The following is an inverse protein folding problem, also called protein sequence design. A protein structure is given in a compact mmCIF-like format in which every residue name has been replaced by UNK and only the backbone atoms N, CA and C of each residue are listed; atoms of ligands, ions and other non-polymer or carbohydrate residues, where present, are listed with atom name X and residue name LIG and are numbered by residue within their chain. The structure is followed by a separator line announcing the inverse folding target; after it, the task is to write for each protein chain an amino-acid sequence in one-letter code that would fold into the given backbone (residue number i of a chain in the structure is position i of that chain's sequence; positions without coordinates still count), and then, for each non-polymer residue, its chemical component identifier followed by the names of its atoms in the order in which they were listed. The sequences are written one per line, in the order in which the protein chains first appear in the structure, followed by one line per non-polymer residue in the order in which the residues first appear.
data_IF_289549778037
#
_entry.id   IF_289549778037
#
_cell.length_a   1.000
_cell.length_b   1.000
_cell.length_c   1.000
_cell.angle_alpha   90.00
_cell.angle_beta   90.00
_cell.angle_gamma   90.00
#
_symmetry.space_group_name_H-M   'P 1'
#
loop_
_entity.id
_entity.type
_entity.pdbx_description
1 polymer ?
#
# COMPACT_ATOMS: atom_id res chain seq x y z
N UNK A 1 18.84 65.16 -16.41
CA UNK A 1 19.05 64.09 -17.26
C UNK A 1 18.69 62.84 -16.80
N UNK A 2 17.59 62.66 -17.18
CA UNK A 2 17.15 61.10 -16.71
C UNK A 2 17.99 59.26 -17.38
N UNK A 3 18.94 59.11 -16.10
CA UNK A 3 19.22 58.14 -17.10
C UNK A 3 18.30 56.86 -17.30
N UNK A 4 17.66 56.89 -18.05
CA UNK A 4 16.36 55.84 -18.53
C UNK A 4 17.47 54.53 -18.34
N UNK A 5 17.21 53.70 -17.14
CA UNK A 5 17.61 52.28 -16.49
C UNK A 5 17.17 51.27 -17.92
N UNK A 6 17.79 50.75 -18.86
CA UNK A 6 17.08 49.78 -19.69
C UNK A 6 17.00 48.59 -18.96
N UNK A 7 15.73 47.79 -19.29
CA UNK A 7 14.99 46.68 -18.37
C UNK A 7 16.27 45.41 -18.67
N UNK A 8 16.53 44.92 -17.51
CA UNK A 8 17.46 44.05 -18.00
C UNK A 8 16.99 42.73 -17.99
N UNK A 9 17.76 42.29 -18.46
CA UNK A 9 16.90 40.60 -19.52
C UNK A 9 17.53 39.16 -18.07
N UNK A 10 15.83 38.85 -17.99
CA UNK A 10 16.03 37.80 -16.87
C UNK A 10 17.23 37.04 -16.83
N UNK A 11 17.83 36.62 -15.54
CA UNK A 11 18.82 35.69 -14.90
C UNK A 11 18.30 34.52 -15.41
N UNK A 12 18.66 33.58 -16.26
CA UNK A 12 18.49 32.08 -15.93
C UNK A 12 19.19 31.00 -15.46
N UNK A 13 18.06 30.27 -14.95
CA UNK A 13 18.69 29.14 -14.34
C UNK A 13 19.76 27.77 -15.02
N UNK A 14 20.31 27.56 -14.16
CA UNK A 14 21.26 26.29 -14.74
C UNK A 14 20.83 25.57 -16.00
N UNK A 15 21.12 24.99 -17.36
CA UNK A 15 20.51 24.03 -18.08
C UNK A 15 20.45 22.80 -16.95
N UNK A 16 19.64 22.07 -17.52
CA UNK A 16 18.89 20.57 -17.17
C UNK A 16 19.10 19.28 -17.93
N UNK A 17 20.48 18.73 -17.46
CA UNK A 17 20.57 17.81 -18.65
C UNK A 17 19.74 16.26 -18.73
N UNK A 18 18.70 16.62 -19.96
CA UNK A 18 17.33 15.14 -20.37
C UNK A 18 18.11 13.81 -20.57
N UNK A 19 19.25 14.09 -21.66
CA UNK A 19 19.54 12.90 -22.05
C UNK A 19 21.01 13.41 -22.60
N UNK A 20 21.80 11.76 -22.57
CA UNK A 20 22.95 11.43 -22.96
C UNK A 20 23.59 10.52 -23.92
N UNK A 21 24.41 10.73 -24.81
CA UNK A 21 24.91 10.02 -25.52
C UNK A 21 26.99 9.89 -25.33
N UNK A 22 26.94 8.96 -26.10
CA UNK A 22 29.25 9.00 -26.46
C UNK A 22 29.14 9.98 -26.70
N UNK A 23 28.44 10.80 -28.18
CA UNK A 23 28.96 11.86 -29.24
C UNK A 23 27.91 13.09 -28.58
N UNK A 24 26.57 13.06 -28.00
CA UNK A 24 26.01 13.98 -28.02
C UNK A 24 24.90 14.30 -26.55
N UNK A 25 25.00 15.34 -25.60
CA UNK A 25 24.36 15.69 -24.97
C UNK A 25 22.88 17.02 -25.03
N UNK A 26 21.76 15.98 -24.44
CA UNK A 26 20.67 17.20 -24.77
C UNK A 26 20.15 17.56 -23.78
N UNK A 27 20.14 19.27 -23.87
CA UNK A 27 19.91 20.09 -22.32
C UNK A 27 18.74 20.80 -22.38
N UNK A 28 18.11 20.56 -21.44
CA UNK A 28 16.79 21.33 -21.04
C UNK A 28 16.76 22.71 -20.69
N UNK A 29 16.37 23.94 -21.48
CA UNK A 29 16.24 25.36 -21.08
C UNK A 29 14.85 25.92 -20.43
N UNK A 30 15.12 26.13 -19.22
CA UNK A 30 13.47 26.40 -18.78
C UNK A 30 13.27 28.05 -19.95
N UNK A 31 11.99 28.57 -19.71
CA UNK A 31 11.60 29.54 -20.97
C UNK A 31 11.57 30.25 -20.13
N UNK A 32 12.00 31.32 -19.88
CA UNK A 32 11.60 32.84 -19.39
C UNK A 32 10.17 33.34 -19.05
N UNK A 33 9.61 33.82 -18.16
CA UNK A 33 8.26 33.94 -17.46
C UNK A 33 7.74 34.74 -18.77
N UNK A 34 8.30 35.37 -20.08
CA UNK A 34 8.02 36.51 -21.24
C UNK A 34 7.12 35.59 -21.76
N UNK A 35 6.33 35.73 -22.56
CA UNK A 35 5.94 34.87 -23.65
C UNK A 35 5.97 35.73 -25.12
N UNK A 36 7.18 35.35 -25.57
CA UNK A 36 7.51 35.94 -27.04
C UNK A 36 9.12 34.27 -27.33
N UNK A 37 9.60 34.42 -28.30
CA UNK A 37 10.06 33.34 -29.02
C UNK A 37 11.69 33.78 -28.74
N UNK A 38 12.01 33.57 -27.80
CA UNK A 38 12.79 33.82 -26.98
C UNK A 38 14.03 32.67 -27.50
N UNK A 39 15.24 33.82 -28.30
CA UNK A 39 16.29 33.10 -28.48
C UNK A 39 17.44 32.84 -27.66
N UNK A 40 18.00 31.97 -27.57
CA UNK A 40 19.36 31.63 -26.68
C UNK A 40 20.56 31.55 -26.97
N UNK A 41 21.42 31.88 -26.13
CA UNK A 41 22.80 31.34 -26.53
C UNK A 41 23.39 30.10 -25.86
N UNK A 42 23.96 29.25 -26.54
CA UNK A 42 24.42 28.30 -25.47
C UNK A 42 25.97 28.38 -25.73
N UNK A 43 26.88 27.92 -24.78
CA UNK A 43 27.93 27.69 -24.78
C UNK A 43 28.58 26.25 -23.73
N UNK A 44 29.41 25.62 -25.02
CA UNK A 44 29.63 24.83 -24.08
C UNK A 44 31.52 24.57 -24.39
N UNK A 45 31.84 24.16 -22.65
CA UNK A 45 33.04 24.25 -22.54
C UNK A 45 33.49 22.44 -21.39
N UNK A 46 34.86 22.14 -22.26
CA UNK A 46 35.17 20.83 -21.71
C UNK A 46 36.40 21.09 -21.08
N UNK A 47 36.74 20.14 -19.87
CA UNK A 47 37.90 20.35 -19.08
C UNK A 47 38.67 18.63 -19.31
N UNK A 48 39.90 18.56 -19.87
CA UNK A 48 40.26 17.59 -19.62
C UNK A 48 41.55 17.53 -18.31
N UNK A 49 41.92 18.48 -17.43
CA UNK A 49 42.51 18.24 -16.54
C UNK A 49 41.55 18.56 -15.12
N UNK A 50 39.84 18.83 -15.14
CA UNK A 50 39.10 19.12 -14.38
C UNK A 50 39.68 20.17 -13.17
N UNK A 51 40.05 21.04 -13.04
CA UNK A 51 39.96 22.56 -12.65
C UNK A 51 40.05 24.01 -13.38
N UNK A 52 39.06 24.67 -12.50
CA UNK A 52 39.01 26.43 -12.97
C UNK A 52 39.04 27.07 -14.04
N UNK A 53 39.74 26.42 -15.19
CA UNK A 53 40.31 26.93 -16.39
C UNK A 53 39.29 26.72 -17.92
N UNK A 54 38.15 27.43 -17.73
CA UNK A 54 37.10 27.26 -19.36
C UNK A 54 37.55 27.81 -20.49
N UNK A 55 37.94 27.23 -21.47
CA UNK A 55 37.86 27.51 -22.67
C UNK A 55 36.89 27.61 -23.77
N UNK A 56 35.88 28.67 -23.55
CA UNK A 56 34.13 28.71 -23.79
C UNK A 56 34.35 28.12 -25.60
N UNK A 57 33.92 27.34 -26.10
CA UNK A 57 33.35 27.37 -27.53
C UNK A 57 32.39 28.41 -28.28
N UNK A 58 32.77 28.61 -29.43
CA UNK A 58 31.59 29.59 -30.02
C UNK A 58 30.03 29.31 -29.67
N UNK A 59 29.77 30.46 -28.97
CA UNK A 59 28.30 30.93 -29.07
C UNK A 59 27.41 30.11 -30.14
N UNK A 60 26.58 29.31 -29.80
CA UNK A 60 25.34 28.46 -31.00
C UNK A 60 23.85 29.34 -30.32
N UNK A 61 23.59 29.74 -31.41
CA UNK A 61 21.93 30.42 -31.29
C UNK A 61 21.27 29.46 -31.44
N UNK A 62 20.32 29.28 -30.48
CA UNK A 62 19.25 28.14 -30.53
C UNK A 62 17.52 28.76 -29.93
N UNK A 63 16.82 28.38 -30.85
CA UNK A 63 15.30 28.14 -30.49
C UNK A 63 14.74 27.21 -30.06
N UNK A 64 14.27 27.22 -28.96
CA UNK A 64 13.13 25.98 -28.31
C UNK A 64 13.95 25.71 -26.83
N UNK A 65 12.90 24.87 -25.81
CA UNK A 65 13.27 24.50 -24.40
C UNK A 65 14.30 22.99 -24.36
N UNK A 66 14.17 22.48 -25.85
CA UNK A 66 15.37 21.11 -26.03
C UNK A 66 16.32 21.51 -26.83
N UNK A 67 17.73 21.37 -26.28
CA UNK A 67 19.24 21.30 -27.40
C UNK A 67 19.79 20.48 -27.20
N UNK A 68 20.04 19.73 -28.11
CA UNK A 68 20.94 18.40 -28.50
C UNK A 68 22.29 19.59 -28.90
N UNK A 69 23.58 18.99 -28.10
CA UNK A 69 25.05 19.48 -28.39
C UNK A 69 25.39 18.38 -28.80
N UNK A 70 25.39 18.35 -30.21
CA UNK A 70 26.30 16.97 -30.72
C UNK A 70 27.91 17.34 -31.12
N UNK A 71 28.34 16.63 -31.52
CA UNK A 71 29.74 16.67 -32.00
C UNK A 71 30.63 16.48 -30.66
N UNK A 72 30.19 16.24 -29.15
CA UNK A 72 31.27 15.77 -28.33
C UNK A 72 31.87 14.83 -28.38
N UNK A 73 33.27 14.63 -27.88
CA UNK A 73 34.13 13.70 -27.80
C UNK A 73 33.50 12.59 -26.75
N UNK A 74 33.83 11.51 -27.34
CA UNK A 74 33.16 10.20 -26.11
C UNK A 74 34.51 9.97 -25.10
N UNK A 75 33.76 9.74 -24.07
CA UNK A 75 34.59 10.12 -22.43
C UNK A 75 34.60 11.44 -22.00
N UNK A 76 34.25 12.38 -22.60
CA UNK A 76 35.04 13.90 -22.02
C UNK A 76 33.63 14.63 -20.75
N UNK A 77 34.57 15.18 -20.17
CA UNK A 77 33.34 15.99 -19.19
C UNK A 77 33.46 17.53 -19.96
N UNK A 78 31.96 17.83 -20.10
CA UNK A 78 31.10 19.14 -20.23
C UNK A 78 30.53 19.81 -19.38
N UNK A 79 30.98 20.95 -19.20
CA UNK A 79 29.84 21.93 -18.75
C UNK A 79 29.60 23.00 -19.31
N UNK A 80 27.99 23.09 -19.39
CA UNK A 80 27.55 24.33 -20.26
C UNK A 80 26.99 25.33 -19.17
N UNK A 81 26.79 26.41 -20.24
CA UNK A 81 25.68 27.77 -19.36
C UNK A 81 25.10 28.49 -20.59
N UNK A 82 24.34 28.84 -20.48
CA UNK A 82 23.34 29.28 -21.45
C UNK A 82 22.83 30.88 -21.24
N UNK A 83 22.31 31.96 -21.98
CA UNK A 83 21.75 33.07 -22.29
C UNK A 83 20.86 33.81 -22.85
N UNK A 84 19.65 34.31 -22.74
CA UNK A 84 18.75 35.30 -23.19
C UNK A 84 19.66 35.77 -24.74
N UNK A 85 19.12 36.11 -25.50
CA UNK A 85 19.37 36.93 -26.49
C UNK A 85 18.09 37.21 -26.99
N UNK A 86 17.99 38.70 -26.76
CA UNK A 86 16.93 39.86 -27.77
C UNK A 86 17.58 39.87 -28.96
N UNK A 87 17.37 39.73 -30.58
CA UNK A 87 18.02 40.19 -31.75
C UNK A 87 17.81 41.13 -31.97
N UNK A 88 16.20 42.07 -31.53
CA UNK A 88 15.19 42.74 -31.84
C UNK A 88 15.88 44.23 -31.39
N UNK A 89 16.23 43.75 -29.70
CA UNK A 89 16.88 45.17 -29.61
C UNK A 89 18.29 44.96 -29.18
N UNK A 90 19.50 43.86 -29.64
CA UNK A 90 20.71 43.76 -29.60
C UNK A 90 20.93 43.73 -28.32
N UNK A 91 20.13 42.86 -27.54
CA UNK A 91 20.67 43.18 -26.74
C UNK A 91 20.70 41.09 -25.78
N UNK A 92 22.11 41.30 -24.71
CA UNK A 92 22.30 39.79 -23.90
C UNK A 92 22.06 40.09 -22.56
N UNK A 93 21.24 38.79 -22.29
CA UNK A 93 21.20 38.74 -20.39
C UNK A 93 22.78 38.05 -20.11
N UNK A 94 23.09 38.33 -19.01
CA UNK A 94 23.97 37.45 -17.98
C UNK A 94 23.81 35.84 -18.19
N UNK A 95 25.14 35.22 -18.02
CA UNK A 95 25.08 33.84 -18.55
C UNK A 95 24.41 33.48 -16.78
N UNK A 96 23.81 31.83 -17.39
CA UNK A 96 23.18 30.96 -16.31
C UNK A 96 24.23 30.35 -15.59
N UNK A 97 24.42 30.19 -14.46
CA UNK A 97 24.84 29.31 -13.56
C UNK A 97 25.75 28.07 -14.70
N UNK A 98 26.48 27.24 -14.10
CA UNK A 98 26.90 26.62 -15.08
C UNK A 98 26.39 24.99 -14.52
N UNK A 99 26.04 24.09 -15.31
CA UNK A 99 25.85 22.96 -15.25
C UNK A 99 26.72 22.36 -14.89
N UNK A 100 25.95 20.93 -14.26
CA UNK A 100 26.85 19.77 -13.15
C UNK A 100 27.88 19.01 -14.40
N UNK A 101 28.79 19.36 -13.78
CA UNK A 101 30.06 18.10 -14.92
C UNK A 101 29.50 16.90 -15.17
N UNK A 102 29.13 16.85 -16.48
CA UNK A 102 28.69 16.04 -17.43
C UNK A 102 29.33 15.22 -17.96
N UNK A 103 29.67 13.72 -18.13
CA UNK A 103 30.57 13.15 -19.02
C UNK A 103 29.88 12.95 -19.77
N UNK A 104 30.16 12.60 -20.84
CA UNK A 104 29.73 11.27 -21.95
C UNK A 104 30.21 9.43 -22.00
N UNK A 105 29.66 9.01 -21.98
CA UNK A 105 29.65 7.51 -21.61
C UNK A 105 29.75 7.01 -23.31
N UNK A 106 30.21 6.13 -23.75
CA UNK A 106 30.18 4.80 -24.86
C UNK A 106 29.40 4.21 -24.07
N UNK A 107 28.88 3.89 -25.36
CA UNK A 107 27.71 2.95 -25.03
C UNK A 107 27.94 1.57 -24.31
N UNK A 108 29.39 1.21 -24.05
CA UNK A 108 29.82 -0.09 -23.46
C UNK A 108 29.60 0.05 -22.35
N UNK A 109 29.76 1.35 -21.94
CA UNK A 109 30.18 2.04 -20.28
C UNK A 109 28.93 1.97 -19.47
N UNK A 110 28.01 2.49 -20.54
CA UNK A 110 26.13 2.84 -19.77
C UNK A 110 25.93 1.33 -20.16
N UNK A 111 25.90 0.28 -20.76
CA UNK A 111 25.17 -1.25 -20.60
C UNK A 111 25.83 -1.39 -19.58
N UNK A 112 27.40 -1.41 -19.21
CA UNK A 112 28.50 -2.02 -17.90
C UNK A 112 27.67 -1.24 -16.47
N UNK A 113 26.88 -0.04 -16.37
CA UNK A 113 26.27 0.43 -15.69
C UNK A 113 24.99 0.50 -15.64
N UNK A 114 24.13 0.19 -16.42
CA UNK A 114 22.78 -0.08 -16.32
C UNK A 114 22.31 -1.74 -15.77
N UNK A 115 23.65 -2.42 -16.25
CA UNK A 115 23.46 -3.89 -15.40
C UNK A 115 23.96 -4.08 -14.04
N UNK A 116 24.83 -3.14 -13.74
CA UNK A 116 25.07 -2.93 -11.87
C UNK A 116 24.10 -2.54 -11.57
N UNK A 117 23.42 -1.65 -12.01
CA UNK A 117 22.70 -0.97 -10.89
C UNK A 117 20.91 -2.10 -11.22
N UNK A 118 20.66 -2.60 -12.61
CA UNK A 118 19.75 -3.39 -12.22
C UNK A 118 19.93 -4.63 -11.12
N UNK A 119 21.33 -5.03 -11.48
CA UNK A 119 21.48 -6.38 -10.43
C UNK A 119 21.22 -5.43 -9.20
N UNK A 120 21.80 -4.22 -8.56
CA UNK A 120 21.79 -3.68 -6.86
C UNK A 120 20.23 -4.12 -7.17
N UNK A 121 19.63 -3.05 -8.03
CA UNK A 121 18.03 -2.95 -7.68
C UNK A 121 16.99 -4.06 -7.02
N UNK A 122 17.63 -5.15 -8.00
CA UNK A 122 16.75 -6.77 -7.77
C UNK A 122 17.48 -6.79 -6.36
N UNK A 123 18.57 -7.08 -6.01
CA UNK A 123 18.97 -7.50 -4.33
C UNK A 123 18.07 -6.31 -3.13
N UNK A 124 18.15 -5.34 -3.58
CA UNK A 124 17.69 -4.63 -2.43
C UNK A 124 16.10 -4.95 -2.60
N UNK A 125 15.50 -5.21 -3.76
CA UNK A 125 13.75 -6.08 -3.55
C UNK A 125 13.95 -7.31 -3.23
N UNK A 126 14.74 -8.48 -2.97
CA UNK A 126 15.26 -9.47 -2.72
C UNK A 126 14.80 -9.24 -0.93
N UNK A 127 15.77 -8.54 -0.73
CA UNK A 127 16.07 -8.26 0.67
C UNK A 127 14.77 -7.56 1.39
N UNK A 128 14.01 -6.48 0.96
CA UNK A 128 13.10 -6.33 1.43
C UNK A 128 11.37 -7.25 1.04
N UNK A 129 11.70 -8.03 0.55
CA UNK A 129 11.18 -8.91 -0.11
C UNK A 129 10.99 -9.88 1.69
N UNK A 130 12.20 -10.42 1.73
CA UNK A 130 12.59 -11.39 2.67
C UNK A 130 12.14 -10.63 4.56
N UNK A 131 12.56 -9.30 4.45
CA UNK A 131 12.25 -8.59 5.55
C UNK A 131 10.47 -8.16 5.63
N UNK A 132 9.94 -7.70 4.48
CA UNK A 132 8.34 -8.05 4.56
C UNK A 132 7.63 -9.74 5.36
N UNK A 133 8.70 -10.69 4.52
CA UNK A 133 7.73 -11.54 4.79
C UNK A 133 8.11 -12.15 6.04
N UNK A 134 9.21 -12.19 7.07
CA UNK A 134 9.49 -12.27 8.36
C UNK A 134 8.87 -11.69 9.29
N UNK A 135 8.40 -9.95 8.78
CA UNK A 135 7.52 -9.50 9.32
C UNK A 135 5.49 -10.15 9.37
N UNK A 136 5.33 -10.14 8.21
CA UNK A 136 4.14 -11.23 8.08
C UNK A 136 4.04 -12.37 9.15
N UNK A 137 4.98 -13.24 8.68
CA UNK A 137 5.19 -14.55 9.78
C UNK A 137 5.21 -13.72 11.06
N UNK A 138 5.99 -12.68 12.32
CA UNK A 138 5.53 -12.50 13.35
C UNK A 138 4.50 -12.28 13.70
N UNK A 139 3.23 -10.97 12.53
CA UNK A 139 2.67 -10.75 12.94
C UNK A 139 1.25 -11.74 13.26
N UNK A 140 1.45 -13.18 11.96
CA UNK A 140 0.71 -14.05 12.01
C UNK A 140 1.01 -15.35 13.59
N UNK A 141 2.23 -14.98 13.77
CA UNK A 141 2.27 -15.88 15.16
C UNK A 141 1.71 -15.24 15.98
N UNK A 142 1.94 -13.55 16.61
CA UNK A 142 1.06 -12.96 17.30
C UNK A 142 -0.12 -13.04 17.47
N UNK A 143 -0.73 -12.75 16.61
CA UNK A 143 -2.30 -13.02 15.67
C UNK A 143 -2.98 -14.85 16.48
N UNK A 144 -2.21 -15.11 16.18
CA UNK A 144 -2.67 -16.92 16.63
C UNK A 144 -2.41 -17.01 18.52
N UNK A 145 -1.15 -16.71 18.94
CA UNK A 145 -0.99 -16.19 20.58
C UNK A 145 -2.36 -15.28 21.09
N UNK A 146 -2.48 -14.39 20.31
CA UNK A 146 -3.56 -13.70 21.26
C UNK A 146 -5.27 -14.09 20.88
N UNK A 147 -5.10 -15.26 19.78
CA UNK A 147 -6.13 -16.08 19.95
C UNK A 147 -6.57 -16.67 20.90
N UNK A 148 -5.62 -17.75 20.88
CA UNK A 148 -5.46 -18.87 22.00
C UNK A 148 -5.51 -18.36 23.53
N UNK A 149 -4.72 -17.48 23.90
CA UNK A 149 -4.72 -16.22 24.91
C UNK A 149 -6.53 -15.84 25.26
N UNK A 150 -7.54 -15.43 23.91
CA UNK A 150 -8.60 -15.11 24.09
C UNK A 150 -9.28 -15.88 24.46
N UNK A 151 -9.57 -17.46 23.80
CA UNK A 151 -10.07 -18.88 23.93
C UNK A 151 -10.04 -19.57 25.75
N UNK A 152 -8.78 -19.48 26.27
CA UNK A 152 -8.17 -19.70 27.53
C UNK A 152 -9.10 -19.02 28.27
N UNK A 153 -8.70 -17.25 28.38
CA UNK A 153 -9.45 -16.68 28.88
C UNK A 153 -11.11 -16.71 29.40
N UNK A 154 -12.01 -16.42 27.78
CA UNK A 154 -12.86 -17.32 28.15
C UNK A 154 -13.41 -18.15 28.52
N UNK A 155 -13.02 -19.41 28.47
CA UNK A 155 -13.06 -20.43 29.15
C UNK A 155 -12.87 -20.23 30.54
N UNK A 156 -11.75 -19.62 30.96
CA UNK A 156 -11.75 -19.87 32.99
C UNK A 156 -13.27 -18.11 33.28
N UNK A 157 -13.44 -17.13 32.32
CA UNK A 157 -14.22 -16.23 32.99
C UNK A 157 -15.70 -17.40 32.80
N UNK A 158 -15.97 -18.17 31.68
CA UNK A 158 -17.48 -19.04 31.85
C UNK A 158 -17.45 -19.66 33.15
N UNK A 159 -16.22 -20.03 33.54
CA UNK A 159 -16.25 -20.82 34.72
C UNK A 159 -15.97 -20.62 36.43
N UNK A 160 -15.92 -19.08 36.04
CA UNK A 160 -15.90 -17.89 37.43
C UNK A 160 -17.32 -17.45 37.42
N UNK A 161 -17.86 -17.14 36.32
CA UNK A 161 -19.32 -16.80 36.05
C UNK A 161 -19.93 -18.25 36.72
N UNK A 162 -20.53 -19.22 36.31
CA UNK A 162 -20.90 -20.27 37.05
C UNK A 162 -20.74 -20.58 38.54
N UNK A 163 -19.55 -20.57 39.39
CA UNK A 163 -19.14 -21.14 40.53
C UNK A 163 -19.74 -19.09 40.81
N UNK A 164 -19.70 -18.25 40.55
CA UNK A 164 -20.77 -16.73 41.21
C UNK A 164 -21.81 -17.23 41.09
N UNK A 165 -22.66 -17.53 39.80
CA UNK A 165 -23.81 -18.04 39.69
C UNK A 165 -24.10 -19.10 40.90
N UNK A 166 -23.72 -19.82 41.11
CA UNK A 166 -24.19 -21.19 42.23
C UNK A 166 -23.80 -20.23 43.37
N UNK A 167 -23.39 -19.52 43.55
CA UNK A 167 -22.63 -18.81 45.44
C UNK A 167 -24.29 -17.85 45.54
N UNK A 168 -24.87 -17.23 44.34
CA UNK A 168 -26.02 -16.78 43.87
C UNK A 168 -26.97 -17.50 44.50
N UNK A 169 -27.48 -18.61 43.79
CA UNK A 169 -28.34 -19.69 44.28
C UNK A 169 -28.53 -20.04 45.78
N UNK A 170 -26.84 -20.81 46.02
CA UNK A 170 -27.21 -21.34 47.11
C UNK A 170 -27.09 -20.30 48.47
N UNK A 171 -26.78 -18.88 48.30
CA UNK A 171 -27.43 -17.92 49.39
C UNK A 171 -28.78 -17.63 48.92
N UNK A 172 -29.36 -17.49 48.06
CA UNK A 172 -30.95 -17.96 47.82
C UNK A 172 -31.99 -18.50 48.51
N UNK A 173 -31.21 -20.12 48.34
CA UNK A 173 -31.71 -21.25 48.70
C UNK A 173 -31.47 -21.16 50.30
N UNK A 174 -30.79 -20.40 50.99
CA UNK A 174 -30.29 -20.52 52.58
C UNK A 174 -31.57 -19.75 52.95
N UNK A 175 -31.44 -18.03 52.46
CA UNK A 175 -32.78 -17.73 52.41
C UNK A 175 -33.44 -18.35 52.72
N UNK A 176 -34.59 -18.71 51.30
CA UNK A 176 -35.76 -19.32 51.50
C UNK A 176 -35.85 -20.43 52.36
N UNK A 177 -34.79 -20.89 53.15
CA UNK A 177 -34.71 -21.94 53.85
C UNK A 177 -34.96 -21.20 55.39
N UNK A 178 -34.53 -20.05 55.36
CA UNK A 178 -34.40 -19.26 56.63
C UNK A 178 -36.28 -18.52 56.92
N UNK A 179 -36.41 -18.45 55.47
CA UNK A 179 -37.80 -17.78 55.28
C UNK A 179 -39.06 -18.66 55.69
N UNK A 180 -38.76 -19.61 54.91
CA UNK A 180 -39.24 -21.12 55.33
C UNK A 180 -39.81 -21.68 56.83
N UNK A 181 -38.58 -21.41 57.50
CA UNK A 181 -38.19 -22.17 58.97
C UNK A 181 -38.83 -20.65 59.54
N UNK A 182 -38.86 -19.58 58.95
CA UNK A 182 -39.75 -18.24 60.34
C UNK A 182 -41.17 -18.61 60.20
N UNK A 183 -41.76 -18.82 58.88
CA UNK A 183 -43.28 -19.19 58.37
C UNK A 183 -43.22 -20.20 59.10
N UNK A 184 -42.78 -21.03 59.48
CA UNK A 184 -42.63 -22.22 60.31
C UNK A 184 -43.10 -22.61 61.62
N UNK A 185 -42.01 -21.31 62.18
CA UNK A 185 -42.28 -20.48 63.80
C UNK A 185 -43.29 -20.03 63.50
N UNK A 186 -44.01 -19.14 62.42
CA UNK A 186 -45.19 -18.28 62.65
C UNK A 186 -46.34 -19.03 62.97
N UNK A 187 -46.37 -20.13 62.19
CA UNK A 187 -47.48 -20.69 61.90
C UNK A 187 -47.59 -21.92 62.91
N UNK A 188 -46.52 -22.06 63.69
CA UNK A 188 -46.69 -22.68 65.46
C UNK A 188 -47.20 -21.82 66.17
N UNK A 189 -47.00 -20.42 66.39
CA UNK A 189 -47.17 -19.51 66.68
C UNK A 189 -48.61 -18.76 66.82
N UNK A 190 -49.06 -18.91 65.38
CA UNK A 190 -50.35 -18.82 65.47
C UNK A 190 -51.44 -20.06 65.79
N UNK A 191 -50.60 -21.38 65.54
CA UNK A 191 -51.71 -22.21 66.32
C UNK A 191 -51.78 -22.85 67.72
N UNK A 192 -50.17 -22.11 68.32
CA UNK A 192 -50.47 -21.68 69.81
C UNK A 192 -51.38 -20.49 70.76
N UNK A 193 -51.72 -19.60 69.57
CA UNK A 193 -52.04 -18.92 69.62
C UNK A 193 -53.86 -19.06 69.35
N UNK A 194 -54.29 -20.04 68.54
CA UNK A 194 -55.40 -20.50 68.18
C UNK A 194 -56.50 -21.53 69.70
N UNK A 195 -54.99 -22.18 69.59
CA UNK A 195 -55.23 -22.83 71.02
C UNK A 195 -55.33 -22.46 72.22
N UNK A 196 -54.59 -21.58 72.34
CA UNK A 196 -55.29 -20.31 74.06
C UNK A 196 -56.45 -19.81 73.61
N UNK A 197 -56.87 -19.23 72.40
CA UNK A 197 -58.19 -18.80 72.07
C UNK A 197 -59.30 -19.68 72.20
N UNK A 198 -58.93 -20.60 71.24
CA UNK A 198 -59.96 -21.89 71.53
C UNK A 198 -60.30 -22.43 73.10
N UNK A 199 -59.15 -22.29 73.79
CA UNK A 199 -59.28 -22.07 75.24
C UNK A 199 -59.92 -21.30 76.40
N UNK A 200 -59.71 -19.73 75.60
CA UNK A 200 -60.14 -18.81 76.05
C UNK A 200 -61.70 -18.73 75.61
N UNK A 201 -61.94 -18.60 74.79
CA UNK A 201 -63.38 -19.14 73.62
C UNK A 201 -63.98 -20.50 74.58
N UNK A 202 -63.75 -21.35 75.21
CA UNK A 202 -64.25 -22.23 76.08
C UNK A 202 -64.37 -21.57 77.29
N UNK A 203 -63.27 -21.00 78.24
CA UNK A 203 -63.68 -20.01 78.97
C UNK A 203 -64.39 -18.70 79.07
N UNK A 204 -64.59 -17.85 78.10
CA UNK A 204 -65.79 -16.63 77.60
C UNK A 204 -66.75 -17.38 77.24
N UNK A 205 -67.20 -19.01 77.14
CA UNK A 205 -68.58 -19.33 77.08
C UNK A 205 -68.97 -20.00 77.73
N UNK A 206 -68.30 -20.48 78.99
CA UNK A 206 -68.67 -20.43 80.58
C UNK A 206 -68.51 -19.32 81.02
N UNK A 207 -67.94 -17.97 80.62
CA UNK A 207 -68.34 -16.43 81.33
C UNK A 207 -69.54 -16.07 80.77
N UNK A 208 -69.53 -16.25 79.38
CA UNK A 208 -70.84 -16.20 78.82
C UNK A 208 -72.19 -16.50 79.61
N UNK A 209 -71.98 -17.62 80.04
CA UNK A 209 -73.10 -18.67 80.50
C UNK A 209 -73.20 -17.92 82.23
N UNK A 210 -72.45 -17.36 82.57
CA UNK A 210 -72.46 -16.60 84.03
C UNK A 210 -72.60 -14.98 83.72
N UNK A 211 -72.10 -14.39 82.64
CA UNK A 211 -72.60 -13.24 81.74
C UNK A 211 -74.12 -13.06 81.52
N UNK A 212 -74.61 -14.01 81.17
CA UNK A 212 -75.73 -14.04 81.17
C UNK A 212 -76.98 -13.88 81.82
N UNK A 213 -76.09 -14.75 82.77
CA UNK A 213 -77.14 -14.39 84.38
C UNK A 213 -76.29 -12.75 84.65
N UNK A 214 -75.35 -11.97 84.50
CA UNK A 214 -75.09 -10.96 85.20
C UNK A 214 -75.04 -9.69 84.06
N UNK A 215 -75.41 -9.63 82.85
CA UNK A 215 -75.00 -8.75 81.75
C UNK A 215 -76.80 -8.26 81.14
N UNK A 216 -77.55 -8.61 81.85
CA UNK A 216 -78.52 -6.84 81.32
C UNK A 216 -77.42 -5.61 81.63
N UNK A 217 -77.17 -5.04 80.61
CA UNK A 217 -76.76 -3.31 80.48
C UNK A 217 -75.50 -3.18 79.66
N UNK A 218 -75.50 -2.65 78.54
CA UNK A 218 -75.02 -1.53 77.72
C UNK A 218 -73.87 -1.11 77.81
N UNK A 219 -72.84 -0.84 76.87
CA UNK A 219 -72.91 0.11 75.28
C UNK A 219 -71.80 -0.26 75.18
N UNK A 220 -71.05 -0.10 73.51
CA UNK A 220 -70.13 0.18 73.27
C UNK A 220 -69.79 0.72 71.89
N UNK A 221 -70.57 2.18 71.67
CA UNK A 221 -70.17 2.86 70.54
C UNK A 221 -69.48 3.53 70.34
N UNK A 222 -68.24 4.03 71.03
CA UNK A 222 -67.30 4.23 70.76
C UNK A 222 -66.20 3.53 70.52
N UNK A 223 -66.23 1.93 70.57
CA UNK A 223 -65.04 1.59 69.78
C UNK A 223 -65.09 1.01 68.03
N UNK A 224 -66.39 1.14 67.85
CA UNK A 224 -66.58 0.48 66.16
C UNK A 224 -65.91 2.00 66.13
N UNK A 225 -66.57 3.90 66.28
CA UNK A 225 -66.08 4.62 65.63
C UNK A 225 -64.48 4.53 65.70
N UNK A 226 -63.52 4.55 66.91
CA UNK A 226 -61.97 4.20 66.60
C UNK A 226 -61.57 3.57 65.43
N UNK A 227 -62.41 1.94 65.50
CA UNK A 227 -62.34 1.32 64.52
C UNK A 227 -62.50 1.33 62.88
N UNK A 228 -63.02 2.12 63.08
CA UNK A 228 -63.59 2.55 61.45
C UNK A 228 -62.43 4.13 61.70
N UNK A 229 -62.23 4.90 61.93
CA UNK A 229 -61.18 5.23 61.80
C UNK A 229 -59.65 5.01 61.39
N UNK A 230 -59.18 3.93 62.29
CA UNK A 230 -57.88 3.14 61.73
C UNK A 230 -58.17 2.64 60.43
N UNK A 231 -59.26 1.98 59.71
CA UNK A 231 -59.73 1.57 58.37
C UNK A 231 -59.50 2.92 57.26
N UNK A 232 -59.72 3.98 57.94
CA UNK A 232 -60.09 4.98 56.86
C UNK A 232 -58.47 5.49 56.68
N UNK A 233 -57.55 5.28 57.50
CA UNK A 233 -55.88 5.41 57.55
C UNK A 233 -55.43 4.71 57.03
N UNK A 234 -55.74 3.29 56.92
CA UNK A 234 -55.12 2.47 56.42
C UNK A 234 -55.72 2.24 54.73
N UNK A 235 -56.83 2.50 54.40
CA UNK A 235 -57.46 2.77 53.40
C UNK A 235 -56.34 4.00 52.34
N UNK A 236 -56.32 5.12 53.18
CA UNK A 236 -56.08 6.41 52.93
C UNK A 236 -54.23 6.14 52.75
N UNK A 237 -53.88 5.53 52.95
CA UNK A 237 -52.09 4.72 52.83
C UNK A 237 -51.98 3.85 52.05
N UNK A 238 -52.98 3.05 51.46
CA UNK A 238 -52.80 1.93 50.57
C UNK A 238 -53.00 2.89 49.73
N UNK A 239 -54.34 3.69 48.80
CA UNK A 239 -54.60 4.20 47.92
C UNK A 239 -53.12 5.26 47.41
N UNK A 240 -52.39 6.07 48.55
CA UNK A 240 -51.05 7.17 48.52
C UNK A 240 -49.81 5.62 48.21
N UNK A 241 -49.80 4.87 48.37
CA UNK A 241 -48.92 3.40 48.30
C UNK A 241 -49.20 2.68 46.71
N UNK A 242 -50.77 2.92 46.02
CA UNK A 242 -50.89 2.38 44.72
C UNK A 242 -50.66 3.69 43.65
N UNK A 243 -50.82 5.22 44.38
CA UNK A 243 -50.92 5.76 43.31
C UNK A 243 -48.75 5.94 43.10
N UNK A 244 -47.96 6.03 44.10
CA UNK A 244 -46.84 5.84 44.10
C UNK A 244 -46.25 4.78 43.23
N UNK A 245 -46.68 3.60 43.54
CA UNK A 245 -46.39 2.31 42.44
C UNK A 245 -47.03 2.66 41.04
N UNK A 246 -48.18 3.15 40.58
CA UNK A 246 -48.51 3.60 39.25
C UNK A 246 -47.83 4.53 39.01
N UNK A 247 -47.25 6.05 39.21
CA UNK A 247 -46.11 6.66 38.67
C UNK A 247 -45.10 6.08 38.64
N UNK A 248 -44.73 4.73 39.50
CA UNK A 248 -43.06 4.27 39.38
C UNK A 248 -43.33 3.53 38.26
N UNK A 249 -44.56 2.89 37.89
CA UNK A 249 -44.88 1.72 36.64
C UNK A 249 -45.04 2.53 35.64
N UNK A 250 -45.06 3.89 35.39
CA UNK A 250 -45.12 4.61 34.25
C UNK A 250 -43.98 4.98 33.74
N UNK A 251 -43.41 5.68 34.65
CA UNK A 251 -41.61 5.67 34.68
C UNK A 251 -40.81 4.83 33.82
N UNK A 252 -41.36 3.80 34.13
CA UNK A 252 -40.28 2.60 33.84
C UNK A 252 -41.21 2.04 32.39
N UNK A 253 -42.68 2.59 31.92
CA UNK A 253 -42.50 2.83 30.77
C UNK A 253 -41.92 3.37 29.70
N UNK A 254 -42.32 4.90 30.40
CA UNK A 254 -41.56 5.50 29.66
C UNK A 254 -39.76 5.12 29.58
N UNK A 255 -39.02 4.59 30.27
CA UNK A 255 -37.86 4.55 30.05
C UNK A 255 -37.97 3.00 28.98
N UNK A 256 -38.68 2.36 28.91
CA UNK A 256 -38.63 1.06 27.82
C UNK A 256 -39.32 1.58 26.63
N UNK A 257 -39.83 2.39 26.53
CA UNK A 257 -40.40 3.03 25.31
C UNK A 257 -39.08 4.06 24.78
N UNK A 258 -38.45 4.74 25.49
CA UNK A 258 -37.12 5.31 24.80
C UNK A 258 -36.19 4.33 24.92
N UNK A 259 -35.49 2.93 25.95
CA UNK A 259 -35.02 2.28 24.76
C UNK A 259 -35.46 1.23 23.57
N UNK A 260 -36.74 1.02 23.60
CA UNK A 260 -37.49 0.54 22.44
C UNK A 260 -36.77 1.64 21.42
N UNK A 261 -37.20 2.73 21.06
CA UNK A 261 -36.84 3.54 19.86
C UNK A 261 -34.69 4.04 19.78
N UNK A 262 -34.47 3.91 20.88
CA UNK A 262 -32.84 3.63 20.79
C UNK A 262 -32.52 2.24 19.54
N UNK A 263 -33.25 1.37 20.45
CA UNK A 263 -32.47 0.20 19.89
C UNK A 263 -33.26 0.11 18.09
N UNK A 264 -34.30 0.24 17.98
CA UNK A 264 -34.32 0.50 16.70
C UNK A 264 -33.91 1.34 15.81
N UNK A 265 -33.64 2.61 16.48
CA UNK A 265 -32.37 3.25 15.81
C UNK A 265 -31.41 2.69 15.25
N UNK A 266 -30.55 2.48 16.35
CA UNK A 266 -29.56 1.75 16.14
C UNK A 266 -29.66 0.20 14.95
N UNK A 267 -30.21 -0.08 15.13
CA UNK A 267 -30.91 -1.56 13.82
C UNK A 267 -30.66 -0.82 12.85
N UNK A 268 -31.39 0.25 12.54
CA UNK A 268 -31.87 0.84 11.13
C UNK A 268 -29.49 1.63 10.77
N UNK A 269 -29.20 1.97 11.98
CA UNK A 269 -27.81 2.31 11.66
C UNK A 269 -26.83 0.98 11.45
N UNK A 270 -26.66 0.30 11.70
CA UNK A 270 -26.20 -0.68 11.74
C UNK A 270 -26.83 -1.89 9.92
N UNK A 271 -27.65 -1.93 10.15
CA UNK A 271 -28.33 -1.94 8.72
C UNK A 271 -27.17 -1.27 7.68
N UNK A 272 -27.87 -0.03 7.75
CA UNK A 272 -27.21 1.49 7.16
C UNK A 272 -25.32 0.82 6.83
N UNK A 273 -24.83 0.20 7.82
CA UNK A 273 -23.46 -0.15 7.71
C UNK A 273 -23.21 -1.30 7.08
N UNK A 274 -23.93 -2.46 7.08
CA UNK A 274 -23.58 -4.12 6.67
C UNK A 274 -24.02 -3.34 5.10
N UNK A 275 -24.65 -2.51 4.43
CA UNK A 275 -25.48 -2.17 3.13
C UNK A 275 -23.69 -1.67 2.68
N UNK A 276 -23.49 -0.26 3.42
CA UNK A 276 -21.59 0.29 3.08
C UNK A 276 -20.74 -0.57 2.98
N UNK A 277 -20.44 -1.90 3.74
CA UNK A 277 -19.71 -2.46 3.77
C UNK A 277 -19.94 -3.41 2.66
N UNK A 278 -21.04 -4.05 2.12
CA UNK A 278 -21.31 -4.90 1.39
C UNK A 278 -20.72 -4.48 -0.28
N UNK A 279 -21.20 -2.97 -0.26
CA UNK A 279 -20.66 -1.88 -1.34
C UNK A 279 -19.28 -2.09 -1.38
N UNK A 280 -18.43 -1.75 -0.62
CA UNK A 280 -16.93 -1.44 -0.75
C UNK A 280 -16.30 -3.06 -0.78
N UNK A 281 -17.50 -3.97 -0.48
CA UNK A 281 -16.73 -5.25 -0.63
C UNK A 281 -16.78 -5.77 -2.29
N UNK A 282 -18.15 -5.32 -2.96
CA UNK A 282 -18.04 -5.37 -4.24
C UNK A 282 -17.09 -4.58 -4.80
N UNK A 283 -17.00 -3.63 -4.50
CA UNK A 283 -15.89 -2.36 -5.51
C UNK A 283 -14.51 -2.84 -5.31
N UNK A 284 -14.01 -3.70 -4.08
CA UNK A 284 -12.85 -4.10 -4.03
C UNK A 284 -12.97 -5.42 -4.60
N UNK A 285 -13.64 -6.28 -4.61
CA UNK A 285 -13.59 -7.51 -5.62
C UNK A 285 -13.75 -7.20 -7.10
N UNK A 286 -14.57 -6.07 -7.61
CA UNK A 286 -14.22 -5.76 -9.15
C UNK A 286 -12.68 -4.74 -9.19
N UNK A 287 -12.13 -4.41 -8.49
CA UNK A 287 -10.80 -3.44 -8.82
C UNK A 287 -9.76 -4.92 -8.84
N UNK A 288 -9.98 -5.64 -8.33
CA UNK A 288 -8.82 -7.28 -8.19
C UNK A 288 -8.97 -7.78 -9.30
N UNK A 289 -10.34 -7.79 -9.85
CA UNK A 289 -10.58 -8.74 -10.90
C UNK A 289 -10.16 -7.99 -12.21
N UNK A 290 -9.80 -6.74 -12.11
CA UNK A 290 -9.54 -5.52 -13.43
C UNK A 290 -8.48 -5.69 -13.22
N UNK A 291 -7.73 -5.84 -12.24
CA UNK A 291 -6.06 -5.88 -11.81
C UNK A 291 -5.78 -6.82 -12.15
N UNK A 292 -6.45 -8.23 -12.18
CA UNK A 292 -6.10 -9.56 -13.11
C UNK A 292 -6.15 -9.72 -14.09
N UNK A 293 -7.58 -9.25 -15.01
CA UNK A 293 -7.58 -9.06 -16.24
C UNK A 293 -6.66 -8.05 -16.82
N UNK A 294 -5.93 -7.06 -16.11
CA UNK A 294 -4.58 -6.45 -16.44
C UNK A 294 -3.47 -7.01 -16.73
N UNK A 295 -2.79 -7.69 -15.60
CA UNK A 295 -1.81 -8.48 -15.84
C UNK A 295 -2.02 -9.80 -16.53
N UNK A 296 -2.92 -10.55 -16.71
CA UNK A 296 -2.88 -11.55 -18.07
C UNK A 296 -2.66 -10.73 -19.23
N UNK A 297 -3.48 -9.58 -19.49
CA UNK A 297 -3.51 -8.95 -20.75
C UNK A 297 -1.64 -8.65 -21.38
N UNK A 298 -1.22 -7.76 -20.35
CA UNK A 298 0.70 -7.79 -20.01
C UNK A 298 1.02 -9.05 -20.24
N UNK A 299 0.80 -10.11 -19.53
CA UNK A 299 1.14 -11.56 -19.53
C UNK A 299 1.07 -11.89 -21.28
N UNK A 300 0.28 -11.92 -21.71
CA UNK A 300 0.46 -12.23 -23.15
C UNK A 300 0.98 -11.03 -24.25
N UNK A 301 0.86 -10.28 -23.56
CA UNK A 301 1.56 -9.20 -24.77
C UNK A 301 2.82 -9.34 -24.66
N UNK A 302 3.89 -9.37 -23.52
CA UNK A 302 4.94 -10.54 -22.87
C UNK A 302 5.40 -11.74 -23.83
N UNK A 303 4.87 -12.58 -23.77
CA UNK A 303 4.30 -14.17 -24.44
C UNK A 303 4.28 -13.52 -26.36
N UNK A 304 3.89 -13.04 -25.97
CA UNK A 304 3.87 -12.64 -27.81
C UNK A 304 4.91 -11.76 -28.43
N UNK A 305 5.37 -10.76 -27.61
CA UNK A 305 6.74 -10.32 -27.93
C UNK A 305 8.01 -11.35 -27.94
N UNK A 306 8.11 -12.39 -26.79
CA UNK A 306 8.99 -13.29 -26.96
C UNK A 306 8.70 -14.52 -27.69
N UNK A 307 7.35 -14.62 -28.66
CA UNK A 307 7.55 -15.21 -29.50
C UNK A 307 7.81 -15.17 -30.98
N UNK A 308 7.80 -13.22 -31.32
CA UNK A 308 8.35 -12.53 -32.28
C UNK A 308 9.78 -12.75 -32.02
N UNK A 309 10.53 -12.44 -30.96
CA UNK A 309 11.53 -12.33 -31.14
C UNK A 309 12.64 -13.67 -30.87
N UNK A 310 12.08 -15.14 -30.36
CA UNK A 310 12.36 -16.08 -30.77
C UNK A 310 12.18 -16.25 -32.59
N UNK A 311 10.89 -16.28 -33.48
CA UNK A 311 10.70 -16.31 -34.42
C UNK A 311 12.13 -15.20 -35.50
N UNK A 312 12.55 -14.26 -35.04
CA UNK A 312 13.41 -13.46 -35.40
C UNK A 312 15.20 -14.25 -35.38
N UNK A 313 15.26 -14.71 -34.35
CA UNK A 313 16.69 -14.97 -33.67
C UNK A 313 16.26 -16.50 -34.66
N UNK A 314 15.56 -17.20 -35.13
CA UNK A 314 15.95 -18.74 -35.60
C UNK A 314 15.69 -18.09 -37.11
N UNK A 315 15.09 -17.34 -37.39
CA UNK A 315 15.20 -16.65 -39.16
C UNK A 315 16.78 -15.88 -38.82
N UNK A 316 17.66 -15.55 -38.19
CA UNK A 316 18.73 -14.98 -38.08
C UNK A 316 20.06 -16.22 -38.21
N UNK A 317 19.47 -17.16 -37.05
CA UNK A 317 20.44 -18.62 -37.33
C UNK A 317 20.53 -19.38 -38.74
N UNK A 318 19.35 -19.17 -39.67
CA UNK A 318 19.00 -19.77 -40.69
C UNK A 318 19.90 -19.47 -41.75
N UNK A 319 19.95 -17.76 -41.95
CA UNK A 319 21.12 -17.01 -42.57
C UNK A 319 22.25 -17.74 -42.05
N UNK A 320 22.86 -17.30 -40.79
CA UNK A 320 24.47 -17.88 -40.53
C UNK A 320 24.55 -19.19 -40.96
N UNK A 321 23.70 -19.87 -40.79
CA UNK A 321 23.88 -21.74 -41.30
C UNK A 321 24.08 -21.21 -42.54
N UNK A 322 23.85 -20.49 -43.45
CA UNK A 322 23.44 -20.66 -44.84
C UNK A 322 24.97 -19.84 -45.32
N UNK A 323 25.19 -18.27 -44.73
CA UNK A 323 26.48 -17.73 -44.85
C UNK A 323 27.85 -18.97 -44.42
N UNK A 324 27.65 -19.64 -43.40
CA UNK A 324 28.44 -20.33 -43.36
C UNK A 324 29.14 -21.57 -44.35
N UNK A 325 27.84 -22.30 -44.58
CA UNK A 325 27.69 -22.79 -46.11
C UNK A 325 29.04 -22.26 -47.25
N UNK A 326 28.22 -21.39 -47.43
CA UNK A 326 28.63 -20.17 -48.60
C UNK A 326 29.92 -19.97 -48.61
N UNK A 327 30.42 -19.42 -47.36
CA UNK A 327 31.87 -19.20 -46.82
C UNK A 327 32.69 -20.72 -47.08
N UNK A 328 32.21 -21.52 -46.94
CA UNK A 328 33.29 -23.01 -46.82
C UNK A 328 33.08 -23.46 -48.06
N UNK A 329 32.01 -22.90 -48.89
CA UNK A 329 32.00 -23.91 -49.87
C UNK A 329 33.03 -22.40 -50.68
N UNK A 330 33.18 -21.32 -50.75
CA UNK A 330 34.37 -20.28 -51.10
C UNK A 330 35.75 -20.53 -50.71
N UNK A 331 35.61 -20.95 -49.40
CA UNK A 331 37.10 -21.46 -49.10
C UNK A 331 37.61 -22.83 -50.11
N UNK A 332 36.71 -23.93 -50.25
CA UNK A 332 37.02 -24.98 -50.71
C UNK A 332 36.99 -24.53 -52.37
N UNK A 333 36.82 -23.67 -53.22
CA UNK A 333 36.94 -23.15 -54.27
C UNK A 333 38.06 -22.33 -54.25
N UNK A 334 38.50 -21.54 -53.20
CA UNK A 334 39.54 -21.13 -53.41
C UNK A 334 41.13 -21.78 -53.60
N UNK A 335 40.62 -23.08 -52.56
CA UNK A 335 42.13 -23.71 -52.38
C UNK A 335 41.81 -24.66 -53.65
N UNK A 336 41.11 -25.19 -54.57
CA UNK A 336 41.01 -25.67 -55.39
C UNK A 336 41.78 -24.53 -56.39
N UNK A 337 41.48 -23.66 -56.90
CA UNK A 337 41.79 -22.78 -57.81
C UNK A 337 44.00 -22.33 -57.31
N UNK A 338 43.97 -22.32 -55.60
CA UNK A 338 45.72 -22.57 -55.99
C UNK A 338 46.03 -23.50 -55.92
N UNK A 339 45.31 -25.00 -55.99
CA UNK A 339 46.14 -25.96 -56.28
C UNK A 339 46.16 -26.08 -58.30
N UNK A 340 45.23 -25.55 -58.56
CA UNK A 340 45.50 -25.46 -60.15
C UNK A 340 46.74 -23.94 -60.63
N UNK A 341 46.64 -23.45 -59.82
CA UNK A 341 47.53 -22.43 -60.04
C UNK A 341 49.28 -22.87 -59.62
N UNK A 342 49.58 -23.68 -58.62
CA UNK A 342 50.21 -24.15 -58.06
C UNK A 342 51.31 -25.07 -59.56
N UNK A 343 49.76 -26.00 -60.20
CA UNK A 343 50.17 -26.97 -61.16
C UNK A 343 50.81 -26.03 -62.33
N UNK A 344 49.90 -25.25 -62.54
CA UNK A 344 50.64 -24.81 -63.69
C UNK A 344 51.94 -23.55 -63.78
N UNK A 345 52.00 -23.47 -62.39
CA UNK A 345 53.65 -22.90 -61.75
C UNK A 345 54.50 -23.73 -62.14
N UNK A 346 54.13 -24.84 -61.64
CA UNK A 346 55.11 -25.78 -61.78
C UNK A 346 55.26 -26.64 -63.09
N UNK A 347 54.43 -26.25 -64.17
CA UNK A 347 54.74 -26.64 -65.30
C UNK A 347 55.71 -25.72 -66.08
N UNK A 348 54.81 -24.08 -66.12
CA UNK A 348 55.70 -23.23 -66.61
C UNK A 348 56.90 -22.45 -66.05
N UNK A 349 57.32 -22.63 -64.44
CA UNK A 349 58.12 -22.16 -63.97
C UNK A 349 59.63 -23.04 -64.66
N UNK A 350 59.77 -24.16 -64.85
CA UNK A 350 61.01 -24.83 -65.49
C UNK A 350 60.94 -24.11 -66.82
N UNK A 351 59.98 -24.00 -67.48
CA UNK A 351 60.11 -24.04 -69.11
C UNK A 351 60.92 -22.53 -68.99
N UNK A 352 60.45 -21.35 -68.48
CA UNK A 352 60.65 -20.20 -68.27
C UNK A 352 62.27 -20.44 -67.28
N UNK A 353 62.58 -21.06 -66.70
CA UNK A 353 63.88 -21.07 -66.21
C UNK A 353 65.26 -21.53 -67.00
N UNK A 354 64.41 -22.26 -68.33
CA UNK A 354 65.21 -23.21 -69.35
C UNK A 354 65.47 -22.41 -70.29
N UNK A 355 64.17 -21.32 -70.59
CA UNK A 355 64.18 -20.07 -71.68
C UNK A 355 65.22 -19.04 -71.24
N UNK A 356 65.30 -18.75 -69.68
CA UNK A 356 66.34 -17.65 -69.20
C UNK A 356 67.72 -18.50 -69.68
N UNK A 357 67.78 -19.71 -69.36
CA UNK A 357 69.59 -19.74 -69.47
C UNK A 357 69.83 -19.89 -70.62
N UNK A 358 69.43 -20.44 -71.61
CA UNK A 358 69.24 -20.34 -73.17
C UNK A 358 69.59 -19.27 -73.47
N UNK A 359 68.84 -18.22 -73.23
CA UNK A 359 69.11 -16.82 -73.87
C UNK A 359 70.20 -16.04 -72.81
N UNK A 360 70.48 -16.84 -71.87
CA UNK A 360 71.80 -16.23 -71.13
C UNK A 360 72.91 -16.89 -72.42
N UNK A 361 72.65 -18.06 -72.16
CA UNK A 361 73.86 -18.27 -73.06
C UNK A 361 74.34 -17.60 -74.60
N UNK A 362 73.04 -17.25 -75.04
CA UNK A 362 72.96 -16.96 -76.67
C UNK A 362 73.57 -15.18 -76.44
N UNK A 363 73.37 -14.48 -75.16
CA UNK A 363 74.13 -13.24 -74.75
C UNK A 363 75.29 -13.80 -74.59
N UNK A 364 75.58 -14.36 -74.19
CA UNK A 364 77.24 -15.06 -73.89
C UNK A 364 77.95 -15.23 -74.98
N UNK A 365 77.34 -15.86 -76.02
CA UNK A 365 77.99 -16.29 -77.70
C UNK A 365 78.10 -15.26 -78.50
N UNK A 366 77.40 -13.85 -78.32
CA UNK A 366 76.91 -12.96 -79.27
C UNK A 366 77.65 -12.30 -78.48
N UNK A 367 78.41 -11.64 -77.28
CA UNK A 367 79.43 -11.11 -76.70
C UNK A 367 80.80 -11.37 -76.87
N UNK A 368 80.92 -12.56 -77.31
CA UNK A 368 81.98 -13.58 -78.00
C UNK A 368 82.43 -13.51 -79.55
N UNK A 369 81.78 -12.95 -80.40
CA UNK A 369 81.69 -12.65 -81.63
C UNK A 369 81.69 -10.77 -81.47
#
# INVERSE_FOLDING_TARGET
MQFTVMPELPTMPAPEVVAKTDQSITLRVQSPPHDGDAQYKLQASHSEHGYVYYSWNDSVLFTGKMFPVKGLKPNTTYVFRVRVVDEAKRQCGEWSPLTAYTRTFTEEEDAKRSGTVFEHALKLEREQKSILQGQISKLTGMLDERKTARENDNKVQQHEDMLASRRVIDTRLVKLQQELSSQTAALQTIKSQRAADEQMITELLNEQEKLRATHNEQQGQAQFELEMQTLRAQLEKNEEALRKHQEQVNASHEQIANYETSLEAKKTEISQKEEEVERIMADCNRMVQEQADLAHVKQLEVEDALLEAKTSLEQQLDINTYLREEVSRLREENHHLKNQIEEVDSEVVPKLVRLEDENEQLRAQLSRR
#
